data_IF_781587030912
#
_entry.id   IF_781587030912
#
_cell.length_a   1.000
_cell.length_b   1.000
_cell.length_c   1.000
_cell.angle_alpha   90.00
_cell.angle_beta   90.00
_cell.angle_gamma   90.00
#
_symmetry.space_group_name_H-M   'P 1'
#
loop_
_entity.id
_entity.type
_entity.pdbx_description
1 polymer ?
#
# COMPACT_ATOMS: atom_id res chain seq x y z
N UNK A 1 -1.25 19.20 0.15
CA UNK A 1 -0.95 18.48 -0.40
C UNK A 1 1.13 18.86 -0.31
N UNK A 2 1.56 17.50 0.31
CA UNK A 2 3.53 17.95 0.68
C UNK A 2 4.05 17.66 -0.60
N UNK A 3 5.29 18.17 -0.32
CA UNK A 3 5.92 17.74 -1.86
C UNK A 3 7.37 16.98 -0.75
N UNK A 4 7.50 15.55 -0.95
CA UNK A 4 8.81 14.96 -0.34
C UNK A 4 9.45 14.63 -1.52
N UNK A 5 10.67 15.25 -1.02
CA UNK A 5 12.05 14.60 -1.56
C UNK A 5 12.35 13.05 -2.10
N UNK A 6 11.73 12.58 -1.63
CA UNK A 6 11.77 10.30 -1.16
C UNK A 6 10.14 10.25 -2.24
N UNK A 7 9.42 10.87 -2.74
CA UNK A 7 8.30 10.37 -3.53
C UNK A 7 8.27 9.49 -4.35
N UNK A 8 7.89 7.98 -3.81
CA UNK A 8 7.74 7.18 -4.68
C UNK A 8 7.19 6.96 -5.81
N UNK A 9 5.85 7.87 -5.89
CA UNK A 9 4.99 8.22 -6.74
C UNK A 9 5.27 9.64 -7.24
N UNK A 10 6.58 10.13 -7.50
CA UNK A 10 6.71 11.90 -7.81
C UNK A 10 6.28 11.67 -9.29
N UNK A 11 6.20 10.95 -10.60
CA UNK A 11 5.93 11.14 -11.08
C UNK A 11 4.01 11.03 -11.53
N UNK A 12 3.49 10.53 -10.73
CA UNK A 12 2.40 10.64 -10.85
C UNK A 12 1.59 11.33 -9.85
N UNK A 13 2.13 12.03 -9.11
CA UNK A 13 1.37 12.52 -7.89
C UNK A 13 1.74 14.03 -8.61
N UNK A 14 2.54 14.75 -9.44
CA UNK A 14 2.79 16.15 -9.48
C UNK A 14 2.50 16.41 -10.99
N UNK A 15 1.41 17.47 -11.31
CA UNK A 15 0.97 17.84 -12.51
C UNK A 15 1.81 17.96 -13.67
N UNK A 16 2.62 18.55 -13.22
CA UNK A 16 4.24 19.15 -14.28
C UNK A 16 4.66 17.45 -14.83
N UNK A 17 4.87 16.18 -14.15
CA UNK A 17 5.19 15.16 -15.02
C UNK A 17 4.06 14.16 -15.36
N UNK A 18 2.38 15.09 -15.18
CA UNK A 18 1.59 13.97 -15.74
C UNK A 18 0.90 14.68 -17.14
N UNK A 19 0.87 13.78 -18.28
CA UNK A 19 0.17 14.10 -19.41
C UNK A 19 -1.03 13.16 -19.75
N UNK A 20 -2.08 14.09 -20.54
CA UNK A 20 -3.21 13.56 -21.11
C UNK A 20 -3.28 11.73 -21.30
N UNK A 21 -2.11 11.54 -21.65
CA UNK A 21 -2.60 9.82 -21.69
C UNK A 21 -1.85 9.55 -20.09
N UNK A 22 -1.81 9.54 -19.42
CA UNK A 22 -1.73 8.95 -18.16
C UNK A 22 -2.89 9.61 -17.77
N UNK A 23 -3.69 10.29 -17.80
CA UNK A 23 -5.41 10.37 -17.10
C UNK A 23 -5.93 9.75 -17.53
N UNK A 24 -7.18 8.92 -17.09
CA UNK A 24 -8.39 8.49 -17.19
C UNK A 24 -9.65 9.16 -16.46
N UNK A 25 -10.80 9.25 -17.01
CA UNK A 25 -11.52 10.19 -16.34
C UNK A 25 -12.61 8.70 -15.97
N UNK A 26 -13.01 9.15 -14.49
CA UNK A 26 -14.31 8.37 -14.17
C UNK A 26 -15.32 9.69 -13.55
N UNK A 27 -16.66 8.69 -13.36
CA UNK A 27 -17.75 9.69 -12.52
C UNK A 27 -17.56 8.63 -11.22
N UNK A 28 -17.97 9.58 -10.09
CA UNK A 28 -18.45 8.55 -9.07
C UNK A 28 -18.97 7.20 -9.33
N UNK A 29 -20.19 7.10 -10.21
CA UNK A 29 -20.78 6.14 -10.23
C UNK A 29 -20.06 4.89 -10.83
N UNK A 30 -19.29 5.03 -12.12
CA UNK A 30 -18.31 4.29 -12.61
C UNK A 30 -17.62 3.46 -11.34
N UNK A 31 -16.77 4.11 -10.78
CA UNK A 31 -16.27 3.47 -9.63
C UNK A 31 -17.01 2.39 -8.97
N UNK A 32 -17.90 3.05 -8.25
CA UNK A 32 -18.81 2.33 -7.61
C UNK A 32 -19.11 0.81 -8.27
N UNK A 33 -19.80 1.19 -9.88
CA UNK A 33 -20.30 -0.06 -10.50
C UNK A 33 -18.53 -1.02 -10.69
N UNK A 34 -18.10 -0.40 -10.87
CA UNK A 34 -16.67 -1.21 -11.24
C UNK A 34 -16.19 -1.81 -9.93
N UNK A 35 -16.26 -1.24 -8.52
CA UNK A 35 -16.34 -1.85 -7.52
C UNK A 35 -17.10 -3.21 -7.57
N UNK A 36 -18.49 -2.70 -7.69
CA UNK A 36 -19.13 -3.86 -6.99
C UNK A 36 -19.18 -5.22 -8.22
N UNK A 37 -18.86 -4.91 -9.61
CA UNK A 37 -18.57 -5.86 -10.36
C UNK A 37 -17.20 -6.91 -10.41
N UNK A 38 -16.57 -6.07 -9.92
CA UNK A 38 -14.79 -6.97 -9.36
C UNK A 38 -15.02 -7.20 -7.73
N UNK A 39 -16.03 -7.34 -7.56
CA UNK A 39 -16.32 -7.59 -6.03
C UNK A 39 -15.30 -6.64 -4.80
N UNK A 40 -14.95 -5.88 -4.74
CA UNK A 40 -14.24 -4.96 -3.76
C UNK A 40 -14.45 -4.66 -2.82
N UNK A 41 -14.52 -4.31 -1.81
CA UNK A 41 -15.30 -4.24 -0.34
C UNK A 41 -14.55 -2.97 0.27
N UNK A 42 -13.37 -2.37 -0.09
CA UNK A 42 -12.36 -1.72 -0.13
C UNK A 42 -12.13 -1.11 -0.71
N UNK A 43 -12.87 1.11 -0.82
CA UNK A 43 -11.90 1.95 -1.80
C UNK A 43 -10.97 2.67 -1.08
N UNK A 44 -9.69 2.35 -1.62
CA UNK A 44 -8.60 2.97 -0.92
C UNK A 44 -8.02 4.37 -2.11
N UNK A 45 -8.42 5.93 -1.16
CA UNK A 45 -8.05 6.89 -1.71
C UNK A 45 -6.32 6.92 -1.28
N UNK A 46 -5.21 7.14 -2.34
CA UNK A 46 -3.93 6.86 -2.57
C UNK A 46 -3.44 7.19 -3.75
N UNK A 47 -1.89 6.95 -3.76
CA UNK A 47 -1.26 7.38 -4.88
C UNK A 47 -0.55 8.29 -4.79
N UNK A 48 -1.44 9.59 -5.60
CA UNK A 48 -1.35 10.73 -5.31
C UNK A 48 -1.58 11.12 -3.57
N UNK A 49 -1.48 11.86 -3.11
CA UNK A 49 -2.10 12.50 -1.77
C UNK A 49 -4.15 12.81 -1.95
N UNK A 50 -4.79 12.22 -1.55
CA UNK A 50 -6.22 12.59 -1.81
C UNK A 50 -6.44 14.43 -1.09
N UNK A 51 -5.94 14.72 -0.59
CA UNK A 51 -6.21 15.91 0.04
C UNK A 51 -6.35 16.76 -1.70
N UNK A 52 -5.83 16.51 -2.96
CA UNK A 52 -6.05 17.11 -4.07
C UNK A 52 -7.43 17.48 -4.90
N UNK A 53 -7.93 16.33 -5.08
CA UNK A 53 -9.79 15.73 -5.02
C UNK A 53 -10.52 15.71 -4.02
N UNK A 54 -10.80 16.34 -2.92
CA UNK A 54 -11.41 16.45 -2.06
C UNK A 54 -12.80 16.02 -2.52
N UNK A 55 -12.92 17.05 -3.79
CA UNK A 55 -14.39 16.64 -3.84
C UNK A 55 -15.15 15.16 -4.78
N UNK A 56 -13.88 15.12 -5.96
CA UNK A 56 -14.45 13.40 -5.78
C UNK A 56 -14.46 12.36 -4.80
N UNK A 57 -13.57 12.63 -4.58
CA UNK A 57 -13.64 11.69 -2.62
C UNK A 57 -14.78 11.70 -2.19
N UNK A 58 -15.46 13.11 -1.44
CA UNK A 58 -16.78 12.95 -1.22
C UNK A 58 -17.85 12.66 -1.60
N UNK A 59 -17.50 12.82 -2.90
CA UNK A 59 -18.97 12.30 -3.62
C UNK A 59 -19.00 10.70 -3.75
N UNK A 60 -17.33 10.46 -4.37
CA UNK A 60 -17.49 8.60 -4.38
C UNK A 60 -17.76 8.04 -3.04
N UNK A 61 -17.27 8.82 -2.19
CA UNK A 61 -17.09 8.05 -0.46
C UNK A 61 -18.45 7.77 -0.25
N UNK A 62 -19.63 8.91 -0.10
CA UNK A 62 -20.78 8.73 -0.08
C UNK A 62 -21.98 7.13 -0.90
N UNK A 63 -21.13 7.53 -2.04
CA UNK A 63 -22.21 6.98 -2.84
C UNK A 63 -21.50 5.40 -2.27
N UNK A 64 -20.12 5.29 -1.85
CA UNK A 64 -19.77 4.10 -1.70
C UNK A 64 -20.66 3.39 -0.18
N UNK A 65 -20.57 4.01 0.07
CA UNK A 65 -21.37 3.70 1.87
C UNK A 65 -22.72 3.55 1.75
N UNK A 66 -23.55 3.94 0.68
CA UNK A 66 -24.87 3.34 0.39
C UNK A 66 -24.78 2.36 -0.45
N UNK A 67 -23.70 1.88 -1.31
CA UNK A 67 -23.32 0.58 -1.64
C UNK A 67 -22.86 -0.57 -0.84
N UNK A 68 -22.71 -0.06 0.73
CA UNK A 68 -22.13 -0.75 1.61
C UNK A 68 -20.71 -1.68 1.41
N UNK A 69 -19.47 -0.18 0.44
CA UNK A 69 -18.08 -0.32 0.66
C UNK A 69 -17.70 0.42 1.78
N UNK A 70 -16.78 -0.13 2.01
CA UNK A 70 -15.84 0.81 3.05
C UNK A 70 -15.06 1.90 2.45
N UNK A 71 -14.81 2.70 3.33
CA UNK A 71 -13.56 4.09 2.49
C UNK A 71 -12.81 3.67 3.30
N UNK A 72 -10.90 3.81 2.81
CA UNK A 72 -10.01 3.98 3.03
C UNK A 72 -9.20 5.62 2.56
N UNK A 73 -9.06 6.14 3.57
CA UNK A 73 -8.46 7.42 3.44
C UNK A 73 -6.78 7.25 3.47
N UNK A 74 -6.03 7.00 2.50
CA UNK A 74 -4.17 6.96 2.53
C UNK A 74 -3.62 8.32 2.62
N UNK A 75 -2.84 9.41 3.17
CA UNK A 75 -3.02 10.50 3.23
C UNK A 75 -1.24 10.87 3.97
N UNK A 76 -0.69 11.64 3.23
CA UNK A 76 -0.05 12.40 4.61
C UNK A 76 -0.51 13.63 5.52
N UNK A 77 -1.58 13.65 5.06
CA UNK A 77 -2.72 14.11 5.95
C UNK A 77 -2.74 15.83 6.54
N UNK A 78 -1.60 16.50 5.29
CA UNK A 78 -1.56 17.84 5.41
C UNK A 78 -2.27 18.44 4.81
N UNK A 79 -3.65 18.80 5.54
CA UNK A 79 -4.98 19.99 5.15
C UNK A 79 -5.84 20.34 6.18
N UNK A 80 -6.68 20.56 6.34
CA UNK A 80 -7.16 22.11 6.63
C UNK A 80 -7.69 21.43 7.57
N UNK A 81 -8.61 21.71 8.82
CA UNK A 81 -9.90 21.20 10.16
C UNK A 81 -11.12 21.15 9.20
N UNK A 82 -11.49 21.91 8.75
CA UNK A 82 -12.67 21.81 7.87
C UNK A 82 -13.11 20.68 6.78
N UNK A 83 -11.82 20.79 5.84
CA UNK A 83 -11.87 19.15 5.18
C UNK A 83 -12.12 18.03 5.39
N UNK A 84 -11.19 17.97 7.03
CA UNK A 84 -11.81 16.90 8.26
C UNK A 84 -13.14 16.81 8.65
N UNK A 85 -13.43 17.71 8.74
CA UNK A 85 -15.02 17.36 9.18
C UNK A 85 -15.95 17.47 8.07
N UNK A 86 -15.40 17.25 6.71
CA UNK A 86 -16.19 16.64 5.45
C UNK A 86 -15.80 14.97 5.49
N UNK A 87 -14.84 14.51 5.92
CA UNK A 87 -14.60 13.52 5.18
C UNK A 87 -14.85 12.55 6.20
N UNK A 88 -15.47 13.17 7.89
CA UNK A 88 -15.51 12.43 8.85
C UNK A 88 -16.40 11.71 8.67
N UNK A 89 -17.76 12.09 7.73
CA UNK A 89 -18.88 11.46 7.60
C UNK A 89 -18.66 10.07 6.54
N UNK A 90 -17.83 10.18 6.15
CA UNK A 90 -17.70 8.86 4.14
C UNK A 90 -17.12 8.46 4.37
N UNK A 91 -15.58 8.82 5.65
CA UNK A 91 -14.39 8.15 5.46
C UNK A 91 -14.82 6.98 6.85
N UNK A 92 -14.14 5.64 6.76
CA UNK A 92 -14.48 4.52 7.81
C UNK A 92 -13.08 4.48 8.20
N UNK A 93 -11.55 4.27 7.29
CA UNK A 93 -10.53 4.23 7.90
C UNK A 93 -9.47 5.53 7.32
N UNK A 94 -9.05 5.82 8.26
CA UNK A 94 -7.76 6.87 8.11
C UNK A 94 -6.39 6.23 8.48
N UNK A 95 -5.55 5.82 7.19
CA UNK A 95 -4.25 5.06 7.28
C UNK A 95 -3.25 6.82 7.07
N UNK A 96 -2.65 7.28 8.03
CA UNK A 96 -2.08 8.30 7.92
C UNK A 96 -0.66 8.29 8.02
N UNK A 97 0.13 9.06 7.05
CA UNK A 97 1.62 9.38 6.92
C UNK A 97 1.97 10.44 7.79
N UNK A 98 2.62 10.07 9.00
CA UNK A 98 3.20 11.10 9.85
C UNK A 98 4.73 10.56 9.65
N UNK A 99 5.05 11.87 8.59
CA UNK A 99 6.67 11.97 7.93
C UNK A 99 7.54 11.79 8.81
N UNK A 100 7.70 12.65 10.39
CA UNK A 100 8.59 12.68 11.18
C UNK A 100 7.87 12.95 12.16
N UNK A 101 8.30 12.98 13.58
CA UNK A 101 8.32 14.17 14.81
C UNK A 101 9.07 15.60 14.46
N UNK A 102 9.76 15.59 13.64
CA UNK A 102 10.83 17.25 13.33
C UNK A 102 9.93 18.05 12.65
N UNK A 103 9.65 19.53 12.90
CA UNK A 103 8.82 20.94 12.19
C UNK A 103 9.86 20.74 11.63
N UNK A 104 11.39 20.41 11.36
CA UNK A 104 12.62 20.49 10.11
C UNK A 104 12.11 19.83 9.29
N UNK A 105 12.01 18.52 9.55
CA UNK A 105 11.96 17.55 8.91
C UNK A 105 10.99 17.49 7.82
N UNK A 106 9.81 18.70 7.97
CA UNK A 106 8.71 19.23 7.78
C UNK A 106 9.01 19.88 6.52
N UNK A 107 9.47 21.09 7.19
CA UNK A 107 9.82 22.22 6.19
C UNK A 107 11.04 21.77 5.12
N UNK A 108 12.25 20.83 5.45
CA UNK A 108 13.50 21.15 4.59
C UNK A 108 13.18 19.75 3.69
N UNK A 109 12.15 18.50 4.36
CA UNK A 109 12.07 17.55 3.45
C UNK A 109 10.91 17.40 2.75
N UNK A 110 9.69 17.35 3.34
CA UNK A 110 8.12 17.88 2.76
C UNK A 110 7.82 18.80 2.37
N UNK A 111 8.42 19.96 2.23
CA UNK A 111 8.04 21.21 2.26
C UNK A 111 6.35 21.88 2.77
N UNK A 112 6.13 21.31 3.67
CA UNK A 112 4.88 21.50 5.04
C UNK A 112 5.74 21.86 6.28
N UNK A 113 4.41 21.74 6.86
CA UNK A 113 4.60 21.90 8.77
C UNK A 113 3.81 20.75 9.24
N UNK A 114 4.05 20.45 10.40
CA UNK A 114 3.61 19.68 10.97
C UNK A 114 2.77 19.59 11.53
N UNK A 115 1.89 20.86 12.47
CA UNK A 115 1.39 20.63 13.23
C UNK A 115 -0.63 20.58 12.40
N UNK A 116 -1.00 21.04 11.33
CA UNK A 116 -1.95 20.81 10.92
C UNK A 116 -2.11 18.94 10.92
N UNK A 117 -0.83 18.31 10.39
CA UNK A 117 -0.69 16.60 10.66
C UNK A 117 -1.46 16.13 11.83
N UNK A 118 -0.37 16.75 13.07
CA UNK A 118 -1.26 16.31 14.00
C UNK A 118 -2.21 16.85 14.97
N UNK A 119 -2.75 18.20 14.39
CA UNK A 119 -3.84 18.09 15.26
C UNK A 119 -5.32 17.45 14.43
N UNK A 120 -5.04 17.41 12.79
CA UNK A 120 -5.88 16.41 12.04
C UNK A 120 -6.10 14.80 12.87
N UNK A 121 -4.68 14.56 13.38
CA UNK A 121 -4.70 12.82 13.26
C UNK A 121 -5.41 12.72 15.02
N UNK A 122 -5.07 13.67 15.95
CA UNK A 122 -6.05 14.01 16.92
C UNK A 122 -7.58 14.19 16.71
N UNK A 123 -8.09 14.97 15.79
CA UNK A 123 -9.41 14.88 15.29
C UNK A 123 -10.04 14.05 14.86
N UNK A 124 -9.44 13.03 13.95
CA UNK A 124 -9.83 11.74 13.67
C UNK A 124 -9.99 10.50 14.51
N UNK A 125 -8.95 10.89 15.50
CA UNK A 125 -9.02 9.68 16.30
C UNK A 125 -10.12 10.12 17.76
N UNK A 126 -10.51 11.14 18.00
CA UNK A 126 -11.34 12.00 19.17
C UNK A 126 -12.55 11.60 18.25
N UNK A 127 -12.93 11.83 16.86
CA UNK A 127 -14.11 11.68 16.55
C UNK A 127 -14.49 9.82 16.09
N UNK A 128 -13.56 9.15 17.02
CA UNK A 128 -14.11 7.71 17.02
C UNK A 128 -13.62 7.24 16.05
N UNK A 129 -12.90 6.94 15.34
CA UNK A 129 -12.31 6.80 13.64
C UNK A 129 -11.20 5.86 13.55
N UNK A 130 -11.47 4.76 13.10
CA UNK A 130 -10.25 3.62 12.79
C UNK A 130 -9.19 4.77 12.38
N UNK A 131 -7.97 4.44 13.27
CA UNK A 131 -6.71 5.41 12.40
C UNK A 131 -5.46 4.47 12.50
N UNK A 132 -4.86 4.33 11.52
CA UNK A 132 -3.43 3.67 11.32
C UNK A 132 -2.36 4.84 11.36
N UNK A 133 -1.21 4.71 11.96
CA UNK A 133 -0.23 5.92 11.69
C UNK A 133 1.07 5.19 10.72
N UNK A 134 1.83 5.27 9.87
CA UNK A 134 2.93 5.14 8.99
C UNK A 134 3.67 6.01 8.94
N UNK A 135 5.07 5.78 9.47
CA UNK A 135 5.97 6.62 9.27
C UNK A 135 7.21 5.94 8.44
N UNK A 136 7.21 6.60 7.27
CA UNK A 136 8.80 6.12 6.63
C UNK A 136 10.16 6.20 7.10
N UNK A 137 10.74 5.17 7.55
CA UNK A 137 12.34 5.28 8.25
C UNK A 137 13.52 5.47 6.68
N UNK A 138 13.53 6.75 6.61
CA UNK A 138 14.32 7.21 5.99
C UNK A 138 16.06 6.83 6.58
N UNK A 139 16.48 6.71 5.32
CA UNK A 139 18.37 6.25 5.62
C UNK A 139 19.09 7.43 6.52
N UNK A 140 19.48 7.06 7.70
CA UNK A 140 20.06 8.30 7.53
C UNK A 140 19.65 9.62 8.52
N UNK A 141 18.26 9.75 8.06
CA UNK A 141 17.43 10.63 8.51
C UNK A 141 16.26 10.72 9.58
N UNK A 142 15.52 9.81 9.34
CA UNK A 142 14.55 9.21 10.53
C UNK A 142 14.38 7.82 10.92
N UNK A 143 15.33 7.82 10.77
CA UNK A 143 15.48 6.09 10.99
C UNK A 143 16.36 5.27 12.36
N UNK A 144 16.67 6.82 12.80
CA UNK A 144 17.47 6.00 14.40
C UNK A 144 16.06 5.76 15.29
N UNK A 145 16.85 5.51 16.37
CA UNK A 145 16.15 4.86 17.65
C UNK A 145 15.70 6.31 18.24
N UNK A 146 15.87 7.30 18.14
CA UNK A 146 15.29 8.77 18.80
C UNK A 146 13.94 9.07 17.93
N UNK A 147 14.14 9.14 16.72
CA UNK A 147 12.87 8.87 16.00
C UNK A 147 11.71 7.54 16.13
N UNK A 148 12.11 6.65 16.78
CA UNK A 148 11.10 5.94 16.75
C UNK A 148 10.54 5.79 18.39
N UNK A 149 11.21 6.49 19.55
CA UNK A 149 10.90 6.75 20.60
C UNK A 149 9.89 7.90 20.39
N UNK A 150 10.66 8.89 19.26
CA UNK A 150 9.35 10.12 19.75
C UNK A 150 8.35 10.07 18.91
N UNK A 151 7.96 9.31 18.07
CA UNK A 151 7.10 9.31 17.43
C UNK A 151 6.09 7.72 18.37
N UNK A 152 6.46 6.85 19.20
CA UNK A 152 5.81 6.15 19.54
C UNK A 152 5.34 6.76 21.04
N UNK A 153 6.10 7.81 21.64
CA UNK A 153 5.89 8.92 22.96
C UNK A 153 4.62 9.69 22.04
N UNK A 154 4.73 10.45 21.03
CA UNK A 154 3.43 11.10 20.35
C UNK A 154 2.14 10.11 20.38
N UNK A 155 2.41 8.88 20.18
CA UNK A 155 1.21 8.36 19.78
C UNK A 155 0.81 7.76 21.35
N UNK A 156 1.26 7.46 22.47
CA UNK A 156 0.75 7.22 24.00
C UNK A 156 0.68 8.31 24.27
N UNK A 157 0.89 9.78 23.86
CA UNK A 157 0.65 10.34 25.01
C UNK A 157 -0.72 11.40 24.32
N UNK A 158 -0.67 11.23 23.28
CA UNK A 158 -2.29 11.92 22.39
C UNK A 158 -2.93 11.26 21.95
N UNK A 159 -3.11 9.56 21.48
CA UNK A 159 -3.94 8.44 21.28
C UNK A 159 -4.19 7.59 22.14
N UNK A 160 -3.64 6.28 22.07
CA UNK A 160 -3.64 5.22 22.21
C UNK A 160 -2.83 4.31 22.08
N UNK A 161 -2.34 3.43 23.08
CA UNK A 161 -1.44 2.20 22.69
C UNK A 161 -2.10 1.02 21.52
N UNK A 162 -3.10 0.68 21.41
CA UNK A 162 -3.89 -0.04 20.53
C UNK A 162 -4.16 1.05 19.62
N UNK A 163 -3.29 1.87 18.83
CA UNK A 163 -3.22 2.57 17.62
C UNK A 163 -1.99 2.56 16.85
N UNK A 164 -2.57 1.82 15.54
CA UNK A 164 -1.41 0.43 14.54
C UNK A 164 -0.66 1.42 14.38
N UNK A 165 1.02 1.80 14.50
CA UNK A 165 2.32 1.79 14.15
C UNK A 165 2.54 1.07 13.02
N UNK A 166 3.11 1.65 12.18
CA UNK A 166 3.76 1.18 10.62
C UNK A 166 5.06 1.81 10.54
N UNK A 167 6.45 1.23 10.73
CA UNK A 167 7.58 1.48 10.47
C UNK A 167 7.77 0.84 9.02
N UNK A 168 7.82 1.83 7.85
CA UNK A 168 7.65 1.39 6.58
C UNK A 168 9.33 1.58 5.97
N UNK A 169 9.75 0.93 5.07
CA UNK A 169 10.85 0.77 5.21
C UNK A 169 10.99 1.58 3.59
N UNK A 170 12.32 2.63 3.77
CA UNK A 170 12.34 3.32 2.50
C UNK A 170 13.12 3.09 1.66
N UNK A 171 12.69 3.17 0.10
CA UNK A 171 13.37 3.04 -0.93
C UNK A 171 13.87 4.05 -1.69
N UNK A 172 15.40 4.47 -2.12
CA UNK A 172 16.26 5.20 -2.91
C UNK A 172 15.00 5.87 -4.11
N UNK A 173 14.37 7.03 -3.95
CA UNK A 173 13.67 7.71 -5.46
C UNK A 173 13.48 8.76 -5.61
N UNK A 174 13.09 9.56 -6.60
CA UNK A 174 12.59 11.06 -6.81
C UNK A 174 13.99 11.67 -6.73
N UNK A 175 14.32 12.81 -5.96
CA UNK A 175 15.71 13.46 -5.92
C UNK A 175 16.30 12.73 -4.61
N UNK A 176 15.93 11.71 -4.33
CA UNK A 176 17.02 10.56 -3.40
C UNK A 176 17.42 9.47 -3.72
N UNK A 177 17.70 9.48 -5.00
CA UNK A 177 17.99 8.12 -5.60
C UNK A 177 18.99 8.23 -5.25
N UNK A 178 19.84 8.61 -4.93
CA UNK A 178 21.51 8.54 -4.27
C UNK A 178 21.76 7.86 -2.92
N UNK A 179 20.85 7.65 -2.42
CA UNK A 179 20.42 6.96 -0.88
C UNK A 179 20.70 5.36 -1.10
N UNK A 180 20.34 4.98 0.27
CA UNK A 180 20.43 3.65 -0.21
C UNK A 180 18.79 3.32 0.77
N UNK A 181 18.46 1.87 0.38
CA UNK A 181 17.03 1.61 1.45
C UNK A 181 17.42 1.27 2.85
N UNK A 182 16.79 1.58 3.47
CA UNK A 182 16.82 1.12 5.14
C UNK A 182 17.20 0.03 5.50
N UNK A 183 18.15 -0.05 5.65
CA UNK A 183 18.75 -1.87 6.62
C UNK A 183 17.13 -2.13 7.27
N UNK A 184 17.14 -3.56 7.37
CA UNK A 184 16.06 -4.40 8.06
C UNK A 184 16.07 -4.53 9.62
N UNK A 185 17.29 -3.96 9.84
CA UNK A 185 17.54 -4.10 11.14
C UNK A 185 17.35 -3.18 12.20
N UNK A 186 17.50 -2.11 11.54
CA UNK A 186 16.80 -0.58 12.20
C UNK A 186 15.59 -0.81 12.32
N UNK A 187 14.81 -1.42 11.31
CA UNK A 187 13.30 -1.39 11.39
C UNK A 187 12.64 -2.31 12.57
N UNK A 188 13.79 -3.36 12.35
CA UNK A 188 13.04 -4.42 13.62
C UNK A 188 13.74 -3.51 15.30
N UNK A 189 15.07 -2.74 15.27
CA UNK A 189 14.76 -1.94 16.54
C UNK A 189 14.04 -1.03 16.52
N UNK A 190 13.34 -0.29 15.57
CA UNK A 190 12.51 0.20 15.85
C UNK A 190 10.92 -0.05 16.22
N UNK A 191 10.35 -1.06 16.01
CA UNK A 191 9.56 -1.55 16.53
C UNK A 191 10.14 -2.31 17.79
N UNK A 192 10.81 -2.67 17.96
CA UNK A 192 10.95 -3.07 19.49
C UNK A 192 10.68 -2.32 20.59
N UNK A 193 11.32 -1.20 20.32
CA UNK A 193 11.45 0.22 21.32
C UNK A 193 10.19 0.48 21.33
N UNK A 194 9.48 0.58 20.32
CA UNK A 194 7.68 0.94 20.44
C UNK A 194 7.16 -0.16 21.26
N UNK A 195 7.04 -1.25 20.91
CA UNK A 195 6.73 -2.09 21.94
C UNK A 195 7.46 -2.15 23.46
N UNK A 196 8.29 -1.86 23.52
CA UNK A 196 9.50 -1.90 24.95
C UNK A 196 8.59 -0.48 26.01
N UNK A 197 8.08 0.44 24.58
CA UNK A 197 7.32 1.50 25.37
C UNK A 197 5.72 1.84 25.76
N UNK A 198 5.20 0.31 25.11
CA UNK A 198 3.77 -0.32 25.28
C UNK A 198 2.81 -0.20 24.07
N UNK A 199 3.08 -0.02 22.82
CA UNK A 199 2.60 0.30 21.67
C UNK A 199 1.98 -1.15 21.30
N UNK A 200 1.29 -1.51 21.30
CA UNK A 200 0.51 -3.12 21.15
C UNK A 200 0.16 -3.85 19.87
N UNK A 201 0.39 -2.58 18.66
CA UNK A 201 0.29 -3.21 17.27
C UNK A 201 1.56 -1.92 16.60
N UNK A 202 2.64 -2.43 16.54
CA UNK A 202 4.06 -2.19 15.68
C UNK A 202 4.03 -3.01 14.77
N UNK A 203 4.03 -2.58 13.30
CA UNK A 203 4.56 -3.37 11.84
C UNK A 203 5.29 -2.71 11.41
N UNK A 204 6.10 -3.53 10.55
CA UNK A 204 7.16 -3.09 8.96
C UNK A 204 6.32 -3.58 7.83
N UNK A 205 6.49 -2.14 7.43
CA UNK A 205 5.88 -2.12 6.01
C UNK A 205 7.31 -2.09 4.79
N UNK A 206 6.80 -2.84 3.91
CA UNK A 206 7.67 -2.67 2.54
C UNK A 206 8.70 -3.39 3.16
N UNK A 207 8.50 -4.72 3.34
CA UNK A 207 9.81 -5.61 4.04
C UNK A 207 8.61 -7.58 3.13
N UNK A 208 9.38 -8.18 2.67
CA UNK A 208 8.71 -9.54 2.07
C UNK A 208 9.17 -10.22 3.58
N UNK A 209 8.22 -11.13 3.22
CA UNK A 209 8.64 -12.09 4.40
C UNK A 209 9.42 -12.09 5.61
N UNK A 210 8.38 -11.40 6.15
CA UNK A 210 8.97 -11.06 7.84
C UNK A 210 7.84 -11.50 8.79
N UNK A 211 8.23 -11.90 9.99
CA UNK A 211 7.78 -12.15 11.10
C UNK A 211 7.19 -10.92 11.93
N UNK A 212 7.72 -9.90 11.71
CA UNK A 212 7.71 -8.42 12.24
C UNK A 212 5.71 -8.14 11.51
N UNK A 213 5.88 -8.44 10.06
CA UNK A 213 4.61 -7.91 9.29
C UNK A 213 3.53 -8.83 9.46
N UNK A 214 3.72 -9.67 10.74
CA UNK A 214 2.28 -10.91 11.61
C UNK A 214 1.58 -9.90 12.84
N UNK A 215 0.56 -10.04 13.38
CA UNK A 215 0.02 -9.79 14.18
C UNK A 215 -0.16 -10.76 15.61
N UNK A 216 0.03 -10.17 16.06
CA UNK A 216 0.23 -11.09 17.59
C UNK A 216 -0.53 -10.63 18.70
N UNK A 217 -1.04 -11.19 19.66
CA UNK A 217 -2.03 -10.90 20.73
C UNK A 217 -1.28 -10.48 21.43
N UNK A 218 -1.79 -9.04 22.30
CA UNK A 218 -1.06 -8.70 22.89
C UNK A 218 -1.13 -9.13 24.35
N UNK A 219 -1.94 -10.11 24.46
CA UNK A 219 -2.12 -10.39 25.89
C UNK A 219 -1.24 -11.77 25.93
N UNK A 220 -1.12 -12.37 24.84
CA UNK A 220 -0.91 -14.19 25.35
C UNK A 220 -0.09 -14.36 24.15
N UNK A 221 0.58 -13.35 23.28
CA UNK A 221 1.32 -13.56 22.05
C UNK A 221 1.35 -14.42 21.11
N UNK A 222 -0.03 -14.98 20.96
CA UNK A 222 -0.75 -15.99 20.05
C UNK A 222 -0.53 -15.74 18.91
N UNK A 223 -0.64 -16.18 17.37
CA UNK A 223 -0.12 -15.61 16.53
C UNK A 223 -1.54 -15.53 15.86
N UNK A 224 -2.35 -14.22 15.43
CA UNK A 224 -3.59 -13.51 15.20
C UNK A 224 -3.79 -13.95 13.45
N UNK A 225 -2.90 -12.63 13.07
CA UNK A 225 -3.25 -13.14 11.29
C UNK A 225 -1.77 -13.27 10.77
N UNK A 226 -1.52 -14.21 10.03
CA UNK A 226 0.00 -13.93 8.99
C UNK A 226 -0.03 -13.14 7.88
N UNK A 227 0.89 -12.48 7.42
CA UNK A 227 0.92 -11.72 6.06
C UNK A 227 2.33 -12.27 5.51
N UNK A 228 2.13 -12.51 4.27
CA UNK A 228 3.20 -12.41 3.29
C UNK A 228 2.79 -12.02 1.72
N UNK A 229 3.58 -10.89 1.20
CA UNK A 229 3.37 -9.77 0.64
C UNK A 229 1.80 -9.24 0.86
N UNK A 230 0.74 -8.79 -0.27
CA UNK A 230 0.09 -8.38 -0.35
C UNK A 230 -1.22 -8.89 0.41
N UNK A 231 -0.74 -10.46 0.94
CA UNK A 231 -1.81 -11.62 1.43
C UNK A 231 -1.53 -11.25 2.87
N UNK A 232 -2.49 -11.54 3.68
CA UNK A 232 -3.25 -11.47 4.97
C UNK A 232 -4.27 -12.97 5.48
N UNK A 233 -4.00 -13.84 5.76
CA UNK A 233 -4.44 -15.12 6.35
C UNK A 233 -5.20 -14.46 7.84
N UNK A 234 -6.45 -14.49 8.68
CA UNK A 234 -6.71 -14.89 10.00
C UNK A 234 -6.72 -16.46 10.41
N UNK A 235 -5.79 -16.57 11.58
CA UNK A 235 -5.13 -17.97 11.67
C UNK A 235 -5.83 -18.17 13.03
N UNK A 236 -5.56 -16.85 14.09
CA UNK A 236 -5.89 -16.90 15.38
C UNK A 236 -6.73 -15.78 16.15
N UNK A 237 -7.72 -15.42 15.16
CA UNK A 237 -9.04 -14.45 15.76
C UNK A 237 -10.40 -14.98 15.62
N UNK A 238 -11.08 -14.57 15.67
CA UNK A 238 -12.78 -15.02 16.01
C UNK A 238 -13.27 -13.87 14.69
N UNK A 239 -14.69 -14.29 14.63
CA UNK A 239 -15.23 -13.50 13.81
C UNK A 239 -15.51 -11.95 14.46
N UNK A 240 -15.45 -11.60 15.71
CA UNK A 240 -15.63 -10.57 16.71
C UNK A 240 -14.21 -9.66 17.16
N UNK A 241 -13.31 -10.13 16.19
CA UNK A 241 -11.65 -9.84 16.62
C UNK A 241 -11.06 -10.03 18.39
N UNK A 242 -11.44 -11.14 18.26
CA UNK A 242 -11.17 -11.83 19.88
C UNK A 242 -10.27 -13.09 19.74
N UNK A 243 -9.09 -12.93 20.07
CA UNK A 243 -7.73 -13.97 20.31
C UNK A 243 -8.75 -15.12 20.74
N UNK A 244 -8.49 -16.32 19.54
CA UNK A 244 -9.27 -18.06 19.25
C UNK A 244 -8.23 -18.35 21.02
N UNK A 245 -7.15 -18.09 21.55
CA UNK A 245 -6.27 -18.85 22.53
C UNK A 245 -6.60 -18.53 23.82
N UNK A 246 -7.07 -16.84 23.90
CA UNK A 246 -7.19 -16.00 25.69
C UNK A 246 -8.71 -15.69 25.62
N UNK A 247 -9.26 -15.38 24.56
CA UNK A 247 -10.76 -14.60 24.29
C UNK A 247 -9.81 -12.99 24.45
N UNK A 248 -8.97 -12.58 24.29
CA UNK A 248 -9.00 -11.05 24.38
C UNK A 248 -9.14 -10.42 23.41
N UNK A 249 -9.71 -8.98 23.53
CA UNK A 249 -9.88 -8.48 22.32
C UNK A 249 -8.88 -7.54 21.72
N UNK A 250 -8.45 -7.66 20.90
CA UNK A 250 -7.23 -7.34 19.97
C UNK A 250 -7.20 -5.97 19.15
N UNK A 251 -8.44 -5.14 19.25
CA UNK A 251 -8.96 -4.02 18.45
C UNK A 251 -8.41 -4.56 16.94
N UNK A 252 -9.01 -5.33 16.95
CA UNK A 252 -9.39 -6.02 15.08
C UNK A 252 -10.70 -5.89 14.78
N UNK A 253 -11.06 -5.18 13.90
CA UNK A 253 -12.46 -5.31 12.78
C UNK A 253 -12.41 -5.92 11.68
N UNK A 254 -13.32 -7.03 12.50
CA UNK A 254 -13.28 -7.97 10.79
C UNK A 254 -14.45 -7.49 9.75
N UNK A 255 -14.30 -7.67 8.38
CA UNK A 255 -14.84 -7.28 7.72
C UNK A 255 -15.56 -8.63 7.01
N UNK A 256 -16.99 -8.45 7.29
CA UNK A 256 -17.85 -9.59 7.08
C UNK A 256 -17.35 -10.34 5.76
N UNK A 257 -17.39 -11.71 5.89
CA UNK A 257 -17.20 -12.51 4.74
C UNK A 257 -18.41 -12.62 3.58
N UNK A 258 -18.07 -11.83 2.88
CA UNK A 258 -18.97 -11.52 1.57
C UNK A 258 -18.80 -13.46 0.62
N UNK A 259 -19.74 -13.65 -0.16
CA UNK A 259 -19.10 -14.82 -0.82
C UNK A 259 -17.94 -14.64 -1.80
N UNK A 260 -17.13 -15.34 -1.69
CA UNK A 260 -15.79 -15.41 -2.33
C UNK A 260 -16.90 -15.54 -3.84
N UNK A 261 -15.97 -15.17 -5.46
CA UNK A 261 -16.47 -15.63 -6.55
C UNK A 261 -16.19 -16.82 -6.63
N UNK A 262 -16.86 -17.83 -6.94
CA UNK A 262 -16.41 -18.66 -7.02
C UNK A 262 -15.78 -18.99 -8.49
N UNK A 263 -14.42 -19.69 -8.19
CA UNK A 263 -13.54 -19.98 -10.14
C UNK A 263 -14.49 -20.70 -10.64
N UNK A 264 -13.83 -20.06 -11.85
CA UNK A 264 -14.76 -20.48 -12.80
C UNK A 264 -13.27 -20.77 -14.04
N UNK A 265 -13.65 -22.39 -13.62
CA UNK A 265 -12.46 -23.53 -14.06
C UNK A 265 -12.71 -22.93 -16.15
N UNK A 266 -11.68 -22.90 -16.59
CA UNK A 266 -11.49 -22.36 -18.17
C UNK A 266 -11.66 -24.08 -19.11
N UNK A 267 -11.46 -25.51 -17.91
CA UNK A 267 -11.38 -26.89 -18.96
C UNK A 267 -12.43 -26.72 -19.49
N UNK A 268 -13.84 -26.20 -19.65
CA UNK A 268 -14.23 -25.74 -20.81
C UNK A 268 -14.84 -24.93 -22.15
N UNK A 269 -13.51 -24.17 -22.16
CA UNK A 269 -13.42 -23.15 -23.07
C UNK A 269 -11.92 -23.71 -24.25
N UNK A 270 -12.60 -23.16 -25.52
CA UNK A 270 -11.14 -23.46 -26.84
C UNK A 270 -10.02 -22.50 -25.80
N UNK A 271 -9.36 -22.96 -25.60
CA UNK A 271 -8.15 -22.44 -24.93
C UNK A 271 -6.87 -22.19 -26.10
N UNK A 272 -7.58 -22.89 -27.28
CA UNK A 272 -6.35 -22.95 -27.94
C UNK A 272 -6.05 -21.28 -28.72
N UNK A 273 -7.40 -20.78 -28.53
CA UNK A 273 -7.44 -19.18 -29.29
C UNK A 273 -6.41 -18.18 -28.35
N UNK A 274 -6.51 -18.68 -26.81
CA UNK A 274 -5.82 -17.75 -26.10
C UNK A 274 -4.25 -17.53 -25.95
N UNK A 275 -4.43 -16.22 -25.90
CA UNK A 275 -2.46 -16.03 -25.57
C UNK A 275 -2.28 -16.45 -24.50
N UNK A 276 -1.13 -17.01 -24.40
CA UNK A 276 -0.79 -17.34 -22.87
C UNK A 276 0.45 -17.04 -22.41
N UNK A 277 0.65 -15.60 -21.54
CA UNK A 277 1.80 -14.74 -20.88
C UNK A 277 1.71 -15.78 -19.47
N UNK A 278 3.24 -15.35 -19.12
CA UNK A 278 3.27 -15.74 -18.04
C UNK A 278 4.45 -14.58 -17.12
N UNK A 279 4.78 -14.37 -16.09
CA UNK A 279 5.68 -13.68 -15.18
C UNK A 279 6.17 -14.51 -14.11
N UNK A 280 7.42 -14.54 -14.10
CA UNK A 280 8.24 -15.37 -13.01
C UNK A 280 8.42 -14.18 -12.16
N UNK A 281 8.65 -14.31 -10.67
CA UNK A 281 9.24 -13.58 -9.68
C UNK A 281 11.14 -13.72 -10.02
N UNK A 282 11.42 -12.57 -9.56
CA UNK A 282 12.85 -12.99 -9.47
C UNK A 282 13.25 -11.22 -8.99
N UNK A 283 14.45 -11.21 -8.33
CA UNK A 283 15.25 -10.23 -7.01
C UNK A 283 13.90 -9.98 -6.38
N UNK A 284 13.81 -8.67 -6.01
CA UNK A 284 12.98 -7.91 -5.02
C UNK A 284 11.84 -7.61 -6.15
N UNK A 285 11.68 -8.19 -7.07
CA UNK A 285 10.35 -8.54 -7.80
C UNK A 285 9.24 -9.46 -7.96
N UNK A 286 8.34 -9.42 -6.92
CA UNK A 286 7.52 -10.43 -6.69
C UNK A 286 5.90 -9.68 -6.39
N UNK A 287 5.99 -8.85 -7.10
CA UNK A 287 4.61 -8.33 -7.70
C UNK A 287 4.90 -7.70 -8.97
N UNK A 288 3.40 -7.63 -9.54
CA UNK A 288 3.61 -6.85 -10.66
C UNK A 288 1.91 -5.41 -10.93
N UNK A 289 1.95 -4.93 -11.04
CA UNK A 289 0.86 -4.64 -11.76
C UNK A 289 0.47 -5.08 -13.10
N UNK A 290 -1.05 -6.05 -13.29
CA UNK A 290 -1.31 -6.20 -14.21
C UNK A 290 -2.28 -5.47 -15.14
N UNK A 291 -2.03 -5.07 -16.11
CA UNK A 291 -3.04 -3.73 -16.97
C UNK A 291 -3.72 -4.94 -18.02
N UNK A 292 -5.01 -4.61 -18.37
CA UNK A 292 -5.41 -5.85 -19.17
C UNK A 292 -7.12 -5.05 -19.45
N UNK A 293 -6.73 -4.67 -20.98
CA UNK A 293 -7.69 -3.81 -21.91
C UNK A 293 -8.31 -4.89 -23.06
N UNK A 294 -9.95 -4.55 -22.79
CA UNK A 294 -10.89 -5.05 -23.70
C UNK A 294 -11.07 -4.41 -24.89
N UNK A 295 -10.58 -4.04 -25.79
CA UNK A 295 -10.62 -3.64 -27.67
C UNK A 295 -11.64 -3.83 -27.81
N UNK A 296 -12.28 -5.25 -27.38
CA UNK A 296 -14.04 -5.67 -28.22
C UNK A 296 -15.40 -4.45 -28.22
N UNK A 297 -15.92 -4.88 -28.64
CA UNK A 297 -17.52 -4.12 -28.36
C UNK A 297 -18.37 -5.53 -27.29
N UNK A 298 -17.83 -6.68 -27.10
CA UNK A 298 -18.29 -7.62 -25.95
C UNK A 298 -17.92 -7.51 -24.67
N UNK A 299 -18.21 -8.54 -23.93
CA UNK A 299 -17.41 -8.57 -22.71
C UNK A 299 -16.75 -9.82 -22.71
N UNK A 300 -15.81 -9.69 -22.36
CA UNK A 300 -14.74 -11.13 -22.38
C UNK A 300 -14.19 -11.23 -20.58
N UNK A 301 -13.48 -12.36 -20.51
CA UNK A 301 -13.15 -12.84 -19.43
C UNK A 301 -11.50 -13.34 -19.69
N UNK A 302 -10.74 -12.87 -18.71
CA UNK A 302 -9.25 -13.15 -18.76
C UNK A 302 -9.01 -14.30 -17.73
N UNK A 303 -8.54 -14.99 -17.73
CA UNK A 303 -8.02 -15.75 -16.77
C UNK A 303 -6.48 -16.21 -15.93
N UNK A 304 -6.53 -15.83 -14.59
CA UNK A 304 -4.77 -15.78 -14.39
C UNK A 304 -4.99 -17.00 -13.29
N UNK A 305 -3.74 -17.46 -12.44
CA UNK A 305 -3.24 -18.35 -11.65
C UNK A 305 -1.89 -17.93 -11.35
N UNK A 306 -1.75 -18.82 -10.03
CA UNK A 306 -0.66 -19.50 -9.29
C UNK A 306 0.45 -20.03 -10.24
N UNK A 307 1.73 -19.67 -10.30
CA UNK A 307 2.35 -20.79 -10.88
C UNK A 307 3.20 -21.18 -9.47
N UNK A 308 2.99 -22.63 -8.91
CA UNK A 308 3.89 -23.03 -8.01
C UNK A 308 5.20 -23.87 -8.11
N UNK A 309 6.03 -24.02 -7.54
CA UNK A 309 6.96 -25.30 -7.35
C UNK A 309 6.44 -26.80 -7.73
N UNK A 310 6.81 -27.34 -8.57
CA UNK A 310 6.16 -28.68 -8.67
C UNK A 310 4.64 -28.74 -9.75
N UNK A 311 5.03 -27.86 -10.82
CA UNK A 311 3.82 -28.34 -11.78
C UNK A 311 1.87 -28.10 -10.93
N UNK A 312 1.78 -27.66 -9.75
CA UNK A 312 0.35 -27.76 -8.96
C UNK A 312 0.20 -26.46 -8.97
N UNK A 313 0.07 -25.71 -10.24
CA UNK A 313 -0.56 -24.75 -10.49
C UNK A 313 -1.60 -24.24 -9.45
N UNK A 314 -1.60 -23.13 -9.28
CA UNK A 314 -3.23 -22.49 -8.14
C UNK A 314 -4.21 -22.78 -9.22
N UNK A 315 -5.14 -22.75 -8.39
CA UNK A 315 -6.93 -22.48 -8.91
C UNK A 315 -6.76 -21.46 -10.30
N UNK A 316 -7.68 -21.30 -11.00
CA UNK A 316 -8.34 -20.44 -12.04
C UNK A 316 -8.69 -19.29 -11.15
N UNK A 317 -8.54 -18.25 -11.20
CA UNK A 317 -9.66 -16.96 -10.97
C UNK A 317 -9.53 -15.96 -12.27
N UNK A 318 -10.21 -15.46 -12.46
CA UNK A 318 -10.95 -14.62 -13.89
C UNK A 318 -11.33 -12.93 -13.33
N UNK A 319 -11.36 -12.51 -14.48
CA UNK A 319 -11.80 -10.65 -14.37
C UNK A 319 -12.65 -11.23 -15.41
N UNK A 320 -13.80 -10.32 -15.44
CA UNK A 320 -14.65 -10.07 -15.94
C UNK A 320 -14.62 -8.65 -16.76
N UNK A 321 -14.44 -8.25 -18.06
CA UNK A 321 -14.28 -6.98 -18.76
C UNK A 321 -15.31 -5.99 -19.40
N UNK A 322 -16.29 -5.40 -19.30
CA UNK A 322 -17.12 -4.86 -19.71
C UNK A 322 -15.86 -4.17 -21.18
N UNK A 323 -17.16 -4.04 -22.48
CA UNK A 323 -16.72 -3.46 -23.98
C UNK A 323 -15.77 -2.06 -23.22
N UNK A 324 -14.15 -1.91 -23.97
CA UNK A 324 -13.43 -0.95 -24.01
C UNK A 324 -13.31 -0.61 -22.88
N UNK A 325 -12.82 -1.31 -21.64
CA UNK A 325 -12.88 -0.83 -20.10
C UNK A 325 -11.06 -1.67 -20.10
N UNK A 326 -10.45 -0.82 -19.68
CA UNK A 326 -8.98 -0.83 -19.27
C UNK A 326 -9.21 -1.42 -17.39
N UNK A 327 -8.42 -2.31 -16.90
CA UNK A 327 -8.82 -2.65 -15.83
C UNK A 327 -7.28 -2.71 -15.38
N UNK A 328 -6.76 -2.75 -13.95
CA UNK A 328 -5.62 -2.90 -13.54
C UNK A 328 -5.37 -3.38 -12.27
N UNK A 329 -5.05 -4.39 -11.76
CA UNK A 329 -4.92 -5.23 -10.50
C UNK A 329 -3.45 -5.41 -10.59
N UNK A 330 -3.62 -5.77 -9.06
CA UNK A 330 -1.90 -5.98 -8.28
C UNK A 330 -2.00 -7.77 -8.26
N UNK A 331 -1.29 -8.34 -8.64
CA UNK A 331 -0.82 -9.80 -8.16
C UNK A 331 0.73 -9.90 -7.10
N UNK A 332 1.03 -10.39 -6.59
CA UNK A 332 1.58 -10.08 -5.72
C UNK A 332 2.14 -11.29 -4.55
N UNK A 333 3.48 -12.22 -5.02
CA UNK A 333 3.49 -13.43 -4.36
C UNK A 333 3.27 -13.38 -3.12
N UNK A 334 2.27 -14.76 -2.89
CA UNK A 334 1.61 -14.99 -1.62
C UNK A 334 2.37 -16.22 -1.01
N UNK A 335 3.03 -16.36 -1.61
CA UNK A 335 3.78 -18.11 -0.51
C UNK A 335 5.30 -18.22 -1.23
N UNK A 336 6.11 -18.96 -0.03
CA UNK A 336 7.11 -18.81 -0.50
C UNK A 336 7.44 -19.91 -2.00
N UNK A 337 6.70 -20.90 -2.43
CA UNK A 337 7.03 -21.54 -3.02
C UNK A 337 5.94 -21.80 -4.46
N UNK A 338 5.58 -20.37 -4.81
CA UNK A 338 5.40 -19.64 -5.90
C UNK A 338 6.62 -18.62 -6.87
N UNK A 339 6.55 -19.27 -8.09
CA UNK A 339 6.96 -18.88 -9.26
C UNK A 339 6.95 -17.78 -10.08
N UNK A 340 5.43 -17.92 -10.02
CA UNK A 340 5.38 -16.49 -10.87
C UNK A 340 3.36 -16.65 -11.16
N UNK A 341 3.21 -16.24 -12.25
CA UNK A 341 1.64 -15.64 -12.24
C UNK A 341 1.60 -16.24 -14.11
N UNK A 342 0.19 -16.92 -14.56
CA UNK A 342 -0.07 -17.00 -15.81
C UNK A 342 -0.72 -16.74 -16.61
N UNK A 343 -1.23 -15.71 -17.33
CA UNK A 343 -2.51 -15.16 -17.82
C UNK A 343 -2.72 -15.72 -19.64
N UNK A 344 -4.30 -16.24 -19.49
CA UNK A 344 -4.92 -16.72 -20.88
C UNK A 344 -5.76 -15.57 -21.16
N UNK A 345 -5.32 -14.63 -22.02
CA UNK A 345 -5.95 -13.57 -22.55
C UNK A 345 -6.88 -14.01 -23.75
N UNK A 346 -7.99 -13.96 -24.50
CA UNK A 346 -8.81 -14.32 -25.33
C UNK A 346 -8.53 -13.39 -26.44
N UNK A 347 -9.16 -13.73 -27.67
CA UNK A 347 -8.24 -12.35 -28.44
C UNK A 347 -9.60 -11.46 -28.34
N UNK A 348 -8.68 -10.23 -28.83
CA UNK A 348 -8.82 -8.92 -28.43
C UNK A 348 -8.95 -8.07 -27.25
N UNK A 349 -8.29 -8.60 -26.17
CA UNK A 349 -7.85 -8.36 -24.95
C UNK A 349 -6.02 -8.20 -25.19
N UNK A 350 -5.70 -6.57 -24.60
CA UNK A 350 -4.40 -6.21 -24.77
C UNK A 350 -3.79 -6.51 -23.32
N UNK A 351 -2.41 -6.98 -23.37
CA UNK A 351 -2.08 -6.48 -21.72
C UNK A 351 -0.96 -5.73 -21.18
N UNK A 352 -0.73 -5.42 -20.75
CA UNK A 352 1.05 -4.71 -20.04
C UNK A 352 1.26 -4.95 -18.45
N UNK A 353 2.43 -5.17 -18.34
CA UNK A 353 2.85 -5.83 -17.36
C UNK A 353 3.95 -4.94 -16.54
N UNK A 354 3.91 -4.66 -15.32
CA UNK A 354 4.20 -3.59 -14.74
C UNK A 354 5.13 -3.98 -13.34
N UNK A 355 6.49 -4.05 -13.33
CA UNK A 355 6.79 -4.55 -12.43
C UNK A 355 7.36 -3.77 -11.33
N UNK A 356 7.17 -4.46 -9.94
CA UNK A 356 7.20 -3.45 -8.41
C UNK A 356 7.46 -4.00 -7.29
N UNK A 357 9.11 -3.26 -7.11
CA UNK A 357 9.76 -3.46 -6.04
C UNK A 357 9.21 -3.65 -4.71
N UNK A 358 8.34 -2.35 -4.68
CA UNK A 358 7.63 -1.84 -3.00
C UNK A 358 6.32 -1.82 -3.63
N UNK A 359 5.23 -2.43 -2.83
CA UNK A 359 4.04 -2.23 -2.55
C UNK A 359 3.19 -0.71 -2.64
N UNK A 360 3.78 -0.17 -2.67
CA UNK A 360 3.45 1.25 -2.73
C UNK A 360 4.31 2.26 -3.97
N UNK A 361 4.17 1.74 -5.05
CA UNK A 361 4.42 2.71 -6.26
C UNK A 361 3.83 1.54 -6.85
N UNK A 362 3.42 3.07 -8.24
CA UNK A 362 2.05 2.58 -9.40
C UNK A 362 3.32 3.00 -10.06
N UNK A 363 3.36 2.04 -11.29
CA UNK A 363 4.67 2.08 -12.39
C UNK A 363 4.07 2.27 -13.08
N UNK A 364 4.49 3.21 -13.96
CA UNK A 364 3.83 3.81 -15.57
C UNK A 364 4.83 3.00 -16.35
N UNK A 365 5.61 2.55 -16.12
CA UNK A 365 6.35 2.18 -17.26
C UNK A 365 6.15 0.93 -17.27
N UNK A 366 6.17 0.18 -18.39
CA UNK A 366 5.56 -1.82 -19.07
C UNK A 366 6.70 -2.13 -19.14
N UNK A 367 7.32 -3.58 -19.00
CA UNK A 367 8.23 -4.05 -18.65
C UNK A 367 8.47 -4.51 -20.53
N UNK A 368 7.69 -3.86 -21.36
CA UNK A 368 8.20 -4.04 -22.75
C UNK A 368 8.75 -3.15 -23.32
N UNK A 369 8.72 -1.43 -22.24
CA UNK A 369 9.15 -0.23 -23.04
C UNK A 369 10.65 -0.70 -22.26
N UNK A 370 10.95 -1.31 -20.95
CA UNK A 370 12.27 -1.28 -20.05
C UNK A 370 12.98 -1.97 -20.11
N UNK A 371 12.89 -3.27 -20.28
CA UNK A 371 12.94 -4.43 -20.07
C UNK A 371 13.24 -4.99 -18.74
N UNK A 372 13.71 -5.98 -17.75
CA UNK A 372 13.51 -6.46 -17.01
C UNK A 372 14.65 -6.12 -15.87
N UNK A 373 14.10 -5.22 -14.82
CA UNK A 373 15.45 -4.87 -13.78
C UNK A 373 16.18 -6.17 -13.11
N UNK A 374 17.43 -5.75 -13.00
CA UNK A 374 17.69 -7.19 -12.46
C UNK A 374 18.31 -6.86 -10.86
N UNK A 375 18.41 -5.79 -10.38
CA UNK A 375 18.71 -6.01 -8.77
C UNK A 375 18.29 -4.75 -8.08
N UNK A 376 17.27 -4.58 -6.94
CA UNK A 376 17.51 -3.85 -5.87
C UNK A 376 18.62 -3.33 -5.58
N UNK A 377 19.54 -2.90 -5.05
CA UNK A 377 20.89 -2.23 -4.58
C UNK A 377 20.38 -1.62 -3.28
N UNK A 378 20.02 -3.00 -2.37
CA UNK A 378 20.05 -3.02 -1.21
C UNK A 378 21.49 -3.84 -0.94
N UNK A 379 22.25 -2.33 0.38
CA UNK A 379 22.94 -2.72 1.03
C UNK A 379 23.00 -3.96 1.90
N UNK A 380 24.15 -5.01 1.42
CA UNK A 380 24.04 -6.17 2.50
C UNK A 380 24.33 -6.40 4.08
N UNK A 381 23.72 -7.16 4.84
CA UNK A 381 24.27 -7.19 5.94
C UNK A 381 25.82 -7.26 6.47
N UNK A 382 25.92 -5.83 6.96
CA UNK A 382 27.07 -6.22 7.48
C UNK A 382 27.52 -3.97 6.58
N UNK A 383 26.92 -3.55 6.37
CA UNK A 383 27.12 -1.95 6.32
C UNK A 383 27.86 -1.27 7.53
N UNK A 384 28.66 -1.19 7.71
CA UNK A 384 29.64 -0.50 8.62
C UNK A 384 29.21 1.59 8.58
N UNK A 385 27.70 1.36 8.89
CA UNK A 385 27.78 2.49 8.37
C UNK A 385 28.49 3.77 9.13
N UNK A 386 28.91 4.73 8.31
CA UNK A 386 29.32 5.87 8.44
C UNK A 386 29.24 7.07 7.32
N UNK A 387 28.05 7.12 7.55
CA UNK A 387 27.88 8.76 6.22
C UNK A 387 26.52 9.57 6.74
N UNK A 388 26.68 10.48 7.68
CA UNK A 388 25.75 10.90 7.49
C UNK A 388 25.40 11.66 6.36
N UNK A 389 24.30 11.36 5.39
CA UNK A 389 23.92 11.62 4.09
C UNK A 389 22.96 13.37 4.23
N UNK A 390 22.64 13.13 5.58
CA UNK A 390 21.23 13.83 5.85
C UNK A 390 22.07 16.06 5.32
N UNK A 391 23.25 16.30 5.46
CA UNK A 391 23.14 17.63 5.39
C UNK A 391 23.54 17.50 3.21
N UNK A 392 24.24 16.78 2.94
CA UNK A 392 24.05 16.21 1.32
C UNK A 392 22.91 16.01 0.71
N UNK A 393 21.84 15.34 1.30
CA UNK A 393 20.61 15.20 0.87
C UNK A 393 19.85 16.44 0.69
N UNK A 394 19.79 17.16 1.93
CA UNK A 394 19.19 18.71 2.23
C UNK A 394 19.32 19.57 1.03
N UNK A 395 20.95 19.93 0.87
CA UNK A 395 21.64 20.32 -0.33
C UNK A 395 20.45 20.19 -1.45
N UNK A 396 20.77 18.68 -1.68
CA UNK A 396 19.92 17.99 -3.01
C UNK A 396 18.38 18.19 -3.42
N UNK A 397 17.76 18.49 -1.85
CA UNK A 397 16.57 18.42 -2.22
C UNK A 397 16.02 20.24 -2.49
N UNK A 398 17.01 21.18 -1.60
CA UNK A 398 17.03 22.74 -1.90
C UNK A 398 17.30 23.08 -3.10
N UNK A 399 18.34 22.65 -3.90
CA UNK A 399 19.25 23.77 -4.77
C UNK A 399 18.39 23.59 -6.29
N UNK A 400 17.17 23.15 -6.86
CA UNK A 400 16.44 23.01 -7.80
C UNK A 400 15.33 24.18 -7.89
N UNK A 401 15.65 25.44 -6.92
CA UNK A 401 14.92 26.37 -6.51
C UNK A 401 15.63 28.05 -7.11
N UNK A 402 16.44 27.71 -8.23
CA UNK A 402 17.14 28.55 -9.17
C UNK A 402 16.97 27.94 -10.39
#
# INVERSE_FOLDING_TARGET
MLNCGYCHNWKTSQAKYVTDKDVYYYTPEQVIESALRHGIKVLSWTYNDPVVWHEFILDTAKLAKEAGLINLYKSAFFITEEAIDELLPVIDIFSISLKSSSSEYYRKVTTGWIEPVLEGIKKVYHAGKHVEISTLMVTDISDNEDSARTISKWILDELDPSVPLHFVRFHPDYKMANSTRTPIDRLHKAKTIAQEMGLKHVYLGNINDDEATNSYCYQCSSLLVTRYGLNAENVGLDKTGHCLKCGHYNNFITLQKTHSKKPINPKHLNISDYEKKEFHWHGDIVSIHAQVANTTNISNIIFFRRIMENKMHGEWEHISLVPKESYRFIIAKSKPQELGTEFLLPPGISSNLHEVFDRAHFPTEAIEDIGISMNDTTPKIGYKGKQNMYPQLIKMVNNDEN
#
